data_IF_728232124140
#
_entry.id   IF_728232124140
#
_cell.length_a   1.000
_cell.length_b   1.000
_cell.length_c   1.000
_cell.angle_alpha   90.00
_cell.angle_beta   90.00
_cell.angle_gamma   90.00
#
_symmetry.space_group_name_H-M   'P 1'
#
loop_
_entity.id
_entity.type
_entity.pdbx_description
1 polymer ?
#
# COMPACT_ATOMS: atom_id res chain seq x y z
N UNK A 1 -6.88 -2.88 -14.72
CA UNK A 1 -6.10 -3.85 -13.82
C UNK A 1 -5.79 -3.82 -12.51
N UNK A 2 -6.05 -4.98 -11.60
CA UNK A 2 -6.24 -5.02 -10.43
C UNK A 2 -5.07 -6.27 -10.02
N UNK A 3 -5.11 -6.18 -8.18
CA UNK A 3 -4.14 -7.04 -8.11
C UNK A 3 -5.35 -7.43 -6.93
N UNK A 4 -5.22 -8.91 -6.19
CA UNK A 4 -5.88 -9.09 -5.40
C UNK A 4 -5.04 -10.52 -5.02
N UNK A 5 -4.89 -9.96 -3.71
CA UNK A 5 -4.07 -11.01 -2.95
C UNK A 5 -5.21 -12.05 -2.30
N UNK A 6 -4.73 -13.49 -2.76
CA UNK A 6 -4.64 -14.90 -2.37
C UNK A 6 -4.60 -15.35 -1.44
N UNK A 7 -4.97 -15.79 -0.44
CA UNK A 7 -4.60 -17.17 0.59
C UNK A 7 -3.63 -17.95 -0.72
N UNK A 8 -2.22 -18.25 0.64
CA UNK A 8 -1.46 -19.32 -0.34
C UNK A 8 -1.64 -20.60 -0.16
N UNK A 9 -2.56 -20.93 0.37
CA UNK A 9 -3.41 -22.53 0.64
C UNK A 9 -3.87 -22.71 -0.50
N UNK A 10 -4.22 -21.54 -1.47
CA UNK A 10 -5.50 -21.90 -2.56
C UNK A 10 -3.83 -22.59 -3.69
N UNK A 11 -5.19 -23.58 -4.46
CA UNK A 11 -4.28 -24.14 -5.23
C UNK A 11 -4.64 -22.98 -6.54
N UNK A 12 -4.05 -23.56 -7.75
CA UNK A 12 -4.05 -22.99 -9.08
C UNK A 12 -5.30 -22.40 -9.54
N UNK A 13 -6.01 -23.83 -9.45
CA UNK A 13 -7.51 -23.38 -9.76
C UNK A 13 -8.33 -22.93 -9.04
N UNK A 14 -8.40 -22.80 -8.04
CA UNK A 14 -9.27 -22.05 -6.64
C UNK A 14 -8.76 -20.83 -6.96
N UNK A 15 -7.46 -20.47 -7.16
CA UNK A 15 -6.83 -18.71 -7.55
C UNK A 15 -7.37 -18.15 -8.55
N UNK A 16 -7.48 -19.13 -9.24
CA UNK A 16 -8.12 -18.28 -11.06
C UNK A 16 -9.39 -18.47 -10.83
N UNK A 17 -10.24 -19.31 -10.30
CA UNK A 17 -11.67 -19.21 -10.31
C UNK A 17 -12.01 -17.95 -9.31
N UNK A 18 -11.45 -17.58 -8.27
CA UNK A 18 -11.32 -16.49 -7.64
C UNK A 18 -11.47 -14.99 -8.37
N UNK A 19 -10.15 -15.17 -8.89
CA UNK A 19 -10.02 -13.74 -9.86
C UNK A 19 -11.17 -13.94 -11.32
N UNK A 20 -11.76 -14.88 -11.21
CA UNK A 20 -12.72 -14.83 -12.69
C UNK A 20 -13.88 -14.98 -12.06
N UNK A 21 -14.19 -14.64 -10.67
CA UNK A 21 -15.71 -14.34 -10.07
C UNK A 21 -15.66 -12.92 -9.85
N UNK A 22 -14.19 -12.28 -9.24
CA UNK A 22 -14.11 -10.85 -9.17
C UNK A 22 -14.30 -10.53 -10.23
N UNK A 23 -13.32 -10.96 -11.78
CA UNK A 23 -13.93 -9.79 -12.60
C UNK A 23 -14.99 -10.07 -13.33
N UNK A 24 -15.49 -11.02 -13.35
CA UNK A 24 -17.32 -11.54 -13.43
C UNK A 24 -18.27 -10.31 -12.64
N UNK A 25 -18.25 -10.40 -11.59
CA UNK A 25 -18.64 -9.37 -10.98
C UNK A 25 -18.35 -8.20 -10.87
N UNK A 26 -17.96 -7.49 -11.42
CA UNK A 26 -17.04 -6.04 -11.61
C UNK A 26 -17.85 -5.76 -12.92
N UNK A 27 -17.68 -6.84 -14.03
CA UNK A 27 -18.43 -6.81 -15.15
C UNK A 27 -19.82 -6.65 -14.79
N UNK A 28 -20.63 -7.36 -14.41
CA UNK A 28 -21.84 -7.59 -14.04
C UNK A 28 -22.46 -6.14 -13.40
N UNK A 29 -21.89 -6.01 -11.94
CA UNK A 29 -22.45 -5.27 -11.08
C UNK A 29 -22.05 -3.24 -11.81
N UNK A 30 -20.87 -3.40 -12.39
CA UNK A 30 -19.70 -1.94 -12.54
C UNK A 30 -19.94 -2.02 -14.26
N UNK A 31 -20.35 -2.33 -14.66
CA UNK A 31 -20.19 -2.70 -16.10
C UNK A 31 -18.77 -2.22 -16.66
N UNK A 32 -17.80 -2.59 -15.75
CA UNK A 32 -16.19 -2.50 -16.02
C UNK A 32 -15.60 -3.56 -15.96
N UNK A 33 -14.60 -3.75 -17.66
CA UNK A 33 -13.80 -4.65 -17.84
C UNK A 33 -12.68 -4.80 -17.01
N UNK A 34 -12.32 -6.06 -16.17
CA UNK A 34 -10.85 -5.61 -15.20
C UNK A 34 -10.07 -6.70 -15.99
N UNK A 35 -8.65 -6.94 -15.66
CA UNK A 35 -7.84 -7.74 -15.60
C UNK A 35 -7.61 -8.16 -14.33
N UNK A 36 -7.71 -9.29 -13.55
CA UNK A 36 -7.15 -8.91 -12.57
C UNK A 36 -5.96 -10.27 -12.47
N UNK A 37 -4.99 -9.48 -11.60
CA UNK A 37 -3.58 -10.41 -11.47
C UNK A 37 -4.16 -10.94 -9.56
N UNK A 38 -4.08 -12.37 -9.75
CA UNK A 38 -3.78 -13.12 -8.35
C UNK A 38 -2.10 -13.25 -7.84
N UNK A 39 -2.11 -12.49 -6.69
CA UNK A 39 -1.03 -12.70 -6.40
C UNK A 39 -0.86 -13.36 -5.03
N UNK A 40 0.01 -14.45 -4.65
CA UNK A 40 -0.35 -15.14 -3.60
C UNK A 40 0.51 -14.15 -1.97
N UNK A 41 -0.89 -14.63 -1.48
CA UNK A 41 -0.89 -13.87 0.46
C UNK A 41 0.38 -14.20 0.99
N UNK A 42 1.32 -13.61 1.15
CA UNK A 42 2.83 -14.20 1.96
C UNK A 42 2.33 -14.34 3.29
N UNK A 43 2.98 -16.14 4.01
CA UNK A 43 2.23 -16.70 4.90
C UNK A 43 2.09 -15.54 6.20
N UNK A 44 1.14 -15.24 7.06
CA UNK A 44 1.41 -14.19 7.61
C UNK A 44 2.06 -14.59 8.56
N UNK A 45 2.94 -13.53 9.13
CA UNK A 45 3.45 -13.46 10.41
C UNK A 45 2.12 -13.23 11.56
N UNK A 46 2.44 -14.67 12.65
CA UNK A 46 1.53 -14.17 14.41
C UNK A 46 1.52 -12.84 14.44
N UNK A 47 2.37 -12.45 14.45
CA UNK A 47 2.58 -10.62 15.35
C UNK A 47 2.53 -9.95 14.05
N UNK A 48 2.78 -10.06 12.77
CA UNK A 48 1.77 -8.83 11.77
C UNK A 48 1.18 -7.74 12.35
N UNK A 49 -0.07 -8.12 13.18
CA UNK A 49 -1.24 -7.31 13.59
C UNK A 49 -0.31 -5.94 14.16
N UNK A 50 0.54 -6.38 15.47
CA UNK A 50 1.18 -5.83 16.17
C UNK A 50 2.00 -4.79 15.24
N UNK A 51 3.18 -5.58 14.40
CA UNK A 51 3.76 -4.62 13.33
C UNK A 51 3.11 -3.30 12.87
N UNK A 52 2.28 -3.63 12.18
CA UNK A 52 0.90 -3.10 11.46
C UNK A 52 0.46 -1.95 12.55
N UNK A 53 0.02 -2.30 13.49
CA UNK A 53 0.18 -1.30 14.68
C UNK A 53 1.12 0.15 14.99
N UNK A 54 2.50 -0.91 15.62
CA UNK A 54 3.61 0.05 15.82
C UNK A 54 3.88 0.73 13.84
N UNK A 55 3.44 0.49 13.04
CA UNK A 55 3.61 1.10 11.79
C UNK A 55 3.00 2.58 11.47
N UNK A 56 1.18 2.03 12.08
CA UNK A 56 0.30 2.81 11.96
C UNK A 56 0.67 4.13 12.77
N UNK A 57 0.96 3.84 14.33
CA UNK A 57 1.18 4.62 15.32
C UNK A 57 2.40 5.80 14.77
N UNK A 58 3.77 5.01 14.45
CA UNK A 58 4.56 5.87 13.49
C UNK A 58 4.57 6.66 12.80
N UNK A 59 3.39 6.65 11.72
CA UNK A 59 2.73 7.54 10.97
C UNK A 59 2.01 8.64 11.55
N UNK A 60 1.28 7.95 12.24
CA UNK A 60 0.29 8.86 13.24
C UNK A 60 1.35 9.99 13.98
N UNK A 61 2.34 9.87 14.39
CA UNK A 61 3.04 10.56 15.21
C UNK A 61 4.09 11.77 13.74
N UNK A 62 4.08 10.89 13.10
CA UNK A 62 5.21 12.57 12.21
C UNK A 62 4.01 13.58 11.79
N UNK A 63 2.64 13.37 12.11
CA UNK A 63 1.38 14.14 11.79
C UNK A 63 1.90 14.58 10.41
N UNK A 64 2.51 13.43 9.44
CA UNK A 64 2.39 13.76 7.82
C UNK A 64 1.01 13.30 7.06
N UNK A 65 0.88 13.84 5.76
CA UNK A 65 -0.77 13.31 5.20
C UNK A 65 -0.01 11.77 4.47
N UNK A 66 0.15 10.81 5.77
CA UNK A 66 0.53 9.50 4.60
C UNK A 66 -0.95 8.32 4.84
N UNK A 67 -0.43 7.28 4.27
CA UNK A 67 -1.12 6.40 4.01
C UNK A 67 -0.11 4.97 3.62
N UNK A 68 -0.50 3.61 4.13
CA UNK A 68 0.56 3.09 3.89
C UNK A 68 -0.25 1.60 2.88
N UNK A 69 0.41 0.54 2.24
CA UNK A 69 0.23 0.08 1.40
C UNK A 69 1.41 -1.52 1.46
N UNK A 70 0.92 -2.32 0.83
CA UNK A 70 2.13 -3.94 0.36
C UNK A 70 2.96 -4.02 2.30
N UNK A 71 1.94 -4.34 2.80
CA UNK A 71 2.86 -4.04 4.11
C UNK A 71 3.30 -5.42 4.33
N UNK A 72 4.75 -5.94 4.59
CA UNK A 72 5.14 -6.91 4.94
C UNK A 72 6.44 -7.18 5.99
N UNK A 73 6.66 -8.20 6.55
CA UNK A 73 7.21 -8.30 7.82
C UNK A 73 8.43 -9.59 7.67
N UNK A 74 9.53 -9.41 8.03
CA UNK A 74 10.21 -10.33 8.02
C UNK A 74 10.87 -10.81 8.97
N UNK A 75 11.44 -11.53 10.09
CA UNK A 75 12.25 -11.88 11.34
C UNK A 75 13.17 -12.62 10.70
N UNK A 76 14.35 -12.06 11.18
CA UNK A 76 15.55 -12.60 11.28
C UNK A 76 16.58 -12.34 12.38
N UNK A 77 17.30 -13.01 12.63
CA UNK A 77 18.27 -13.24 13.88
C UNK A 77 18.74 -12.09 14.66
N UNK A 78 17.29 -11.66 15.10
CA UNK A 78 17.08 -10.57 16.49
C UNK A 78 16.80 -9.18 15.20
N UNK A 79 16.96 -9.27 14.03
CA UNK A 79 16.34 -7.94 13.60
C UNK A 79 14.62 -7.77 13.06
N UNK A 80 13.87 -7.30 12.97
CA UNK A 80 12.67 -6.94 12.30
C UNK A 80 12.72 -6.26 11.26
N UNK A 81 12.87 -7.02 10.02
CA UNK A 81 12.56 -5.81 8.42
C UNK A 81 11.03 -5.65 8.06
N UNK A 82 10.42 -5.07 8.47
CA UNK A 82 9.49 -4.21 7.35
C UNK A 82 9.63 -3.71 6.15
N UNK A 83 8.97 -4.27 5.54
CA UNK A 83 8.79 -3.31 3.82
C UNK A 83 7.43 -2.96 3.92
N UNK A 84 6.94 -2.12 3.60
CA UNK A 84 6.04 -1.18 3.18
C UNK A 84 5.91 -0.33 1.85
N UNK A 85 4.50 0.50 1.58
CA UNK A 85 4.82 1.50 0.23
C UNK A 85 4.42 2.79 0.84
N UNK A 86 4.65 3.91 1.54
CA UNK A 86 4.05 5.21 1.56
C UNK A 86 3.43 5.54 0.60
N UNK A 87 2.22 5.86 1.00
CA UNK A 87 1.40 6.85 -0.29
C UNK A 87 0.98 8.13 0.55
N UNK A 88 1.41 9.54 -0.41
CA UNK A 88 0.82 10.55 0.36
C UNK A 88 -0.77 10.92 0.13
N UNK A 89 -1.39 11.29 1.12
CA UNK A 89 -2.70 11.54 1.06
C UNK A 89 -3.01 12.98 0.62
N UNK A 90 -2.30 13.68 0.95
CA UNK A 90 -2.39 15.05 0.69
C UNK A 90 -0.81 15.87 0.71
N UNK A 91 -1.17 17.47 0.69
CA UNK A 91 0.03 18.35 0.10
C UNK A 91 1.13 18.21 1.25
N UNK A 92 2.27 17.70 0.63
CA UNK A 92 3.69 17.38 1.61
C UNK A 92 4.78 18.02 0.49
N UNK A 93 5.22 19.58 1.20
CA UNK A 93 6.25 19.87 0.77
C UNK A 93 7.84 18.79 1.15
N UNK A 94 7.63 18.51 2.07
CA UNK A 94 8.82 17.49 2.57
C UNK A 94 9.57 16.34 1.20
N UNK A 95 10.85 16.37 1.31
CA UNK A 95 11.23 15.24 0.31
C UNK A 95 11.16 14.17 0.63
N UNK A 96 11.27 13.21 -0.02
CA UNK A 96 11.41 10.81 -0.11
C UNK A 96 11.39 11.03 1.17
N UNK A 97 12.97 11.59 1.42
CA UNK A 97 14.44 11.28 1.97
C UNK A 97 14.20 11.50 3.50
N UNK A 98 13.39 12.86 3.46
CA UNK A 98 13.04 13.23 4.70
C UNK A 98 11.80 13.08 5.72
N UNK A 99 11.17 12.57 4.85
CA UNK A 99 9.67 11.87 5.25
C UNK A 99 10.64 10.24 5.39
N UNK A 100 11.19 9.35 4.44
CA UNK A 100 12.10 8.13 5.14
C UNK A 100 12.70 8.52 6.52
N UNK A 101 13.36 9.42 6.71
CA UNK A 101 13.80 9.38 8.37
C UNK A 101 12.93 10.24 9.24
N UNK A 102 11.86 10.94 9.00
CA UNK A 102 10.91 10.62 10.35
C UNK A 102 10.75 8.92 10.25
N UNK A 103 9.79 8.64 9.66
CA UNK A 103 9.25 7.03 9.59
C UNK A 103 10.35 6.50 10.31
N UNK A 104 11.37 6.16 9.93
CA UNK A 104 12.15 5.46 10.80
C UNK A 104 12.83 6.01 12.03
N UNK A 105 12.65 7.18 12.21
CA UNK A 105 13.07 7.61 13.40
C UNK A 105 11.40 7.27 14.86
N UNK A 106 10.77 7.24 14.43
CA UNK A 106 9.59 6.88 14.89
C UNK A 106 9.34 5.54 15.14
N UNK A 107 9.51 4.43 14.33
CA UNK A 107 9.46 2.86 14.09
C UNK A 107 10.64 2.70 15.06
N UNK A 108 12.09 3.36 14.70
CA UNK A 108 12.92 2.59 15.79
C UNK A 108 13.01 3.38 17.40
N UNK A 109 12.10 4.52 17.80
CA UNK A 109 11.38 4.93 18.88
C UNK A 109 10.56 3.61 19.84
N UNK A 110 10.16 3.21 19.08
CA UNK A 110 9.12 2.24 19.26
C UNK A 110 9.65 0.64 19.51
N UNK A 111 10.72 0.34 18.70
CA UNK A 111 11.51 -1.11 18.75
C UNK A 111 12.98 -0.20 17.82
N UNK A 112 13.82 -0.82 18.83
CA UNK A 112 15.38 -0.70 17.81
C UNK A 112 15.85 -1.59 17.12
N UNK A 113 15.11 -2.70 16.73
CA UNK A 113 14.79 -3.64 15.90
C UNK A 113 14.55 -4.02 14.72
N UNK A 114 13.75 -2.60 14.71
CA UNK A 114 13.21 -2.28 13.44
C UNK A 114 14.58 -2.40 12.50
N UNK A 115 13.92 -3.11 10.67
CA UNK A 115 14.60 -2.12 10.21
C UNK A 115 13.89 -1.75 8.61
N UNK A 116 14.16 -0.86 8.16
CA UNK A 116 12.70 -0.42 7.35
C UNK A 116 13.22 0.02 6.10
N UNK A 117 12.44 -0.86 5.18
CA UNK A 117 12.29 -0.57 3.42
C UNK A 117 11.14 -0.18 2.72
N UNK A 118 10.92 0.61 1.89
CA UNK A 118 10.19 2.12 1.69
C UNK A 118 10.17 2.93 0.92
N UNK A 119 9.42 2.75 -0.15
CA UNK A 119 9.52 4.31 -0.98
C UNK A 119 8.13 4.90 -0.80
N UNK A 120 8.51 6.49 -1.53
CA UNK A 120 7.26 7.18 -1.16
C UNK A 120 6.08 7.77 -2.70
N UNK A 121 5.06 7.12 -2.85
CA UNK A 121 4.29 7.13 -3.71
C UNK A 121 3.66 8.60 -3.77
N UNK A 122 3.81 9.52 -4.91
CA UNK A 122 3.41 10.80 -4.84
C UNK A 122 2.46 11.03 -5.42
N UNK A 123 2.32 9.98 -6.73
CA UNK A 123 1.20 9.43 -7.71
C UNK A 123 0.14 8.97 -7.08
N UNK A 124 -0.08 8.98 -6.07
CA UNK A 124 -1.04 8.21 -5.75
C UNK A 124 -2.21 8.58 -5.54
N UNK A 125 -1.51 9.66 -5.11
CA UNK A 125 -2.95 10.91 -5.11
C UNK A 125 -3.52 11.72 -5.79
N UNK A 126 -2.80 11.16 -6.93
CA UNK A 126 -3.54 12.15 -8.50
C UNK A 126 -4.71 11.00 -9.06
N UNK A 127 -5.33 11.19 -7.66
CA UNK A 127 -6.50 11.38 -8.20
C UNK A 127 -7.54 9.85 -9.34
N UNK A 128 -5.93 9.08 -9.85
CA UNK A 128 -6.98 7.61 -10.15
C UNK A 128 -7.64 7.35 -9.13
N UNK A 129 -7.49 7.78 -7.65
CA UNK A 129 -8.60 7.37 -7.04
C UNK A 129 -9.73 8.15 -7.44
N UNK A 130 -10.51 9.04 -7.98
CA UNK A 130 -11.23 9.83 -8.24
C UNK A 130 -11.98 10.02 -9.71
N UNK A 131 -10.98 9.58 -10.39
CA UNK A 131 -11.59 9.84 -12.07
C UNK A 131 -11.59 8.20 -12.41
N UNK A 132 -13.01 8.27 -13.40
CA UNK A 132 -13.19 7.19 -14.11
C UNK A 132 -12.27 7.55 -15.63
N UNK A 133 -12.18 9.09 -15.86
CA UNK A 133 -12.01 9.21 -16.94
C UNK A 133 -10.43 10.02 -16.64
N UNK A 134 -9.49 9.27 -17.95
CA UNK A 134 -7.60 10.29 -17.77
C UNK A 134 -7.82 11.81 -18.02
N UNK A 135 -8.62 12.54 -18.40
CA UNK A 135 -8.49 13.48 -18.97
C UNK A 135 -9.37 14.22 -17.75
N UNK A 136 -10.03 14.19 -16.76
CA UNK A 136 -10.76 14.79 -15.98
C UNK A 136 -9.56 14.85 -14.94
N UNK A 137 -8.45 13.76 -14.69
CA UNK A 137 -7.72 13.75 -13.78
C UNK A 137 -6.38 14.48 -14.06
N UNK A 138 -6.56 14.88 -15.27
CA UNK A 138 -5.09 15.70 -16.25
C UNK A 138 -5.76 17.43 -15.88
N UNK A 139 -7.11 17.34 -16.05
CA UNK A 139 -7.66 18.95 -15.50
C UNK A 139 -7.35 19.26 -14.51
N UNK A 140 -7.70 18.45 -13.28
CA UNK A 140 -7.43 18.77 -11.97
C UNK A 140 -5.96 18.89 -11.36
N UNK A 141 -5.53 17.62 -11.89
CA UNK A 141 -3.67 17.99 -11.86
C UNK A 141 -3.28 19.40 -12.29
N UNK A 142 -3.65 19.66 -13.42
CA UNK A 142 -3.02 21.03 -14.12
C UNK A 142 -3.95 22.15 -13.02
N UNK A 143 -4.75 22.37 -12.89
CA UNK A 143 -5.40 23.29 -12.08
C UNK A 143 -4.82 23.66 -10.48
N UNK A 144 -4.32 22.54 -9.96
CA UNK A 144 -2.91 22.33 -8.89
C UNK A 144 -2.07 22.91 -9.11
N UNK A 145 -1.26 23.17 -9.93
CA UNK A 145 -0.11 23.64 -10.44
C UNK A 145 -0.31 25.24 -10.77
N UNK A 146 -1.26 25.60 -11.11
CA UNK A 146 -1.63 27.31 -11.26
C UNK A 146 -2.22 28.13 -9.56
#
# INVERSE_FOLDING_TARGET
TAHVELDSSLNLVESHELAENVMTTLREKLNVQATIHADPKAVSNPREAEYRRDLESAIYRTRLPLSYHDFFVEEKEGEIHLSFELALTGPCKLKDEDIYKEICSHLKAINPEYTVETMVDRNFISGKVYGSDEEEVREIADRKKH
#
